data_IF_303412304512
#
_entry.id   IF_303412304512
#
_cell.length_a   1.000
_cell.length_b   1.000
_cell.length_c   1.000
_cell.angle_alpha   90.00
_cell.angle_beta   90.00
_cell.angle_gamma   90.00
#
_symmetry.space_group_name_H-M   'P 1'
#
loop_
_entity.id
_entity.type
_entity.pdbx_description
1 polymer ?
#
# COMPACT_ATOMS: atom_id res chain seq x y z
N UNK A 1 -0.40 -35.40 19.91
CA UNK A 1 -1.65 -35.49 19.53
C UNK A 1 -2.08 -34.47 19.20
N UNK A 2 -1.63 -33.84 17.94
CA UNK A 2 -1.95 -32.52 17.54
C UNK A 2 -3.06 -32.73 16.41
N UNK A 3 -4.59 -32.60 16.97
CA UNK A 3 -5.72 -32.84 15.96
C UNK A 3 -5.42 -31.42 15.50
N UNK A 4 -5.24 -31.71 13.85
CA UNK A 4 -5.19 -31.14 12.69
C UNK A 4 -7.24 -31.24 12.55
N UNK A 5 -7.39 -30.08 12.99
CA UNK A 5 -8.95 -29.72 12.24
C UNK A 5 -8.83 -29.72 11.23
N UNK A 6 -9.32 -30.56 9.98
CA UNK A 6 -9.64 -30.19 8.95
C UNK A 6 -10.68 -29.28 8.59
N UNK A 7 -10.12 -28.16 7.20
CA UNK A 7 -10.82 -27.98 7.11
C UNK A 7 -11.35 -28.71 5.36
N UNK A 8 -12.39 -28.43 4.45
CA UNK A 8 -12.72 -29.67 3.69
C UNK A 8 -11.76 -28.98 2.56
N UNK A 9 -11.26 -30.09 2.21
CA UNK A 9 -10.62 -30.19 0.90
C UNK A 9 -11.60 -29.62 -0.24
N UNK A 10 -11.53 -28.19 -0.48
CA UNK A 10 -12.81 -28.20 -1.79
C UNK A 10 -10.99 -28.56 -3.17
N UNK A 11 -11.68 -29.92 -3.44
CA UNK A 11 -10.81 -30.35 -5.16
C UNK A 11 -11.59 -29.57 -6.10
N UNK A 12 -10.72 -28.34 -6.68
CA UNK A 12 -10.62 -27.97 -7.91
C UNK A 12 -9.66 -28.25 -9.10
N UNK A 13 -10.16 -28.25 -10.34
CA UNK A 13 -9.30 -29.59 -11.18
C UNK A 13 -8.40 -28.79 -11.60
N UNK A 14 -6.94 -30.11 -12.43
CA UNK A 14 -6.02 -29.57 -12.94
C UNK A 14 -6.43 -29.36 -14.41
N UNK A 15 -6.23 -27.99 -14.86
CA UNK A 15 -5.43 -27.53 -15.91
C UNK A 15 -4.17 -27.06 -16.31
N UNK A 16 -2.78 -28.01 -16.64
CA UNK A 16 -1.85 -27.88 -16.95
C UNK A 16 -1.91 -26.59 -18.33
N UNK A 17 -1.37 -25.32 -17.93
CA UNK A 17 -0.59 -24.57 -19.15
C UNK A 17 0.90 -24.55 -19.32
N UNK A 18 1.54 -25.44 -20.63
CA UNK A 18 2.83 -24.97 -20.74
C UNK A 18 2.99 -23.78 -21.35
N UNK A 19 4.04 -23.11 -20.69
CA UNK A 19 4.78 -21.43 -21.02
C UNK A 19 5.68 -22.19 -22.32
N UNK A 20 4.93 -21.69 -23.58
CA UNK A 20 6.01 -21.59 -24.19
C UNK A 20 6.53 -20.05 -25.06
N UNK A 21 7.90 -20.00 -25.10
CA UNK A 21 8.97 -18.60 -25.28
C UNK A 21 8.67 -18.91 -26.70
N UNK A 22 8.70 -17.55 -27.58
CA UNK A 22 9.47 -17.33 -29.02
C UNK A 22 8.80 -16.29 -29.52
N UNK A 23 9.43 -14.47 -29.24
CA UNK A 23 10.63 -13.90 -30.14
C UNK A 23 9.92 -13.61 -31.45
N UNK A 24 9.56 -12.17 -31.95
CA UNK A 24 9.61 -11.29 -32.63
C UNK A 24 10.71 -11.42 -33.97
N UNK A 25 9.92 -11.15 -35.06
CA UNK A 25 9.81 -9.28 -35.68
C UNK A 25 8.51 -8.69 -36.21
N UNK A 26 8.50 -7.26 -36.51
CA UNK A 26 7.37 -6.73 -36.78
C UNK A 26 7.71 -6.05 -38.03
N UNK A 27 6.98 -5.07 -38.36
CA UNK A 27 6.74 -4.10 -39.24
C UNK A 27 5.63 -2.69 -38.81
N UNK A 28 5.70 -1.56 -39.53
CA UNK A 28 4.64 -0.51 -39.28
C UNK A 28 3.69 -0.52 -40.28
N UNK A 29 2.69 0.06 -39.96
CA UNK A 29 1.44 1.07 -40.56
C UNK A 29 0.41 1.60 -40.41
N UNK A 30 0.24 3.22 -39.89
CA UNK A 30 -0.89 3.67 -40.82
C UNK A 30 -2.17 4.30 -40.02
N UNK A 31 -2.59 5.74 -40.30
CA UNK A 31 -3.89 6.29 -39.59
C UNK A 31 -4.13 6.59 -37.95
N UNK A 32 -4.78 7.69 -37.60
CA UNK A 32 -4.99 9.20 -38.16
C UNK A 32 -5.87 9.70 -37.35
N UNK A 33 -5.49 11.02 -36.82
CA UNK A 33 -6.59 11.51 -35.94
C UNK A 33 -6.16 12.81 -35.14
N UNK A 34 -6.39 14.24 -35.89
CA UNK A 34 -6.28 15.37 -35.80
C UNK A 34 -6.62 15.83 -34.48
N UNK A 35 -5.34 16.95 -34.28
CA UNK A 35 -5.30 18.43 -33.81
C UNK A 35 -6.09 19.35 -34.54
N UNK A 36 -6.75 20.11 -33.63
CA UNK A 36 -7.12 21.96 -34.41
C UNK A 36 -6.47 22.80 -32.96
N UNK A 37 -6.04 23.57 -33.81
CA UNK A 37 -5.44 24.78 -32.90
C UNK A 37 -6.31 26.14 -33.40
N UNK A 38 -6.73 26.82 -32.80
CA UNK A 38 -7.11 28.45 -33.14
C UNK A 38 -6.48 29.33 -32.47
N UNK A 39 -5.55 30.01 -32.52
CA UNK A 39 -4.90 31.37 -31.80
C UNK A 39 -6.17 32.85 -31.97
N UNK A 40 -6.38 33.73 -31.68
CA UNK A 40 -5.29 34.64 -31.23
C UNK A 40 -6.41 36.05 -31.40
N UNK A 41 -5.88 36.74 -30.52
CA UNK A 41 -6.61 38.42 -30.73
C UNK A 41 -5.79 39.51 -29.00
N UNK A 42 -5.59 40.21 -30.29
CA UNK A 42 -4.82 41.84 -29.36
C UNK A 42 -5.66 42.64 -28.66
N UNK A 43 -5.03 43.25 -27.84
CA UNK A 43 -4.80 44.87 -27.04
C UNK A 43 -6.02 45.55 -27.72
N UNK A 44 -6.64 46.36 -27.01
CA UNK A 44 -6.08 47.94 -26.53
C UNK A 44 -7.21 48.69 -25.47
N UNK A 45 -6.06 49.56 -24.89
CA UNK A 45 -6.52 50.29 -23.47
C UNK A 45 -7.56 51.52 -24.41
N UNK A 46 -8.51 52.12 -23.90
CA UNK A 46 -8.71 53.68 -23.64
C UNK A 46 -9.49 53.97 -22.87
N UNK A 47 -9.31 55.08 -21.90
CA UNK A 47 -10.10 55.95 -20.90
C UNK A 47 -11.28 56.77 -21.21
N UNK A 48 -12.35 56.99 -20.45
CA UNK A 48 -13.33 57.79 -20.22
C UNK A 48 -14.46 58.08 -18.96
N UNK A 49 -13.85 58.63 -18.22
CA UNK A 49 -14.41 59.70 -17.33
C UNK A 49 -15.92 59.03 -16.53
N UNK A 50 -16.11 60.22 -15.49
CA UNK A 50 -17.08 60.48 -13.93
C UNK A 50 -18.32 59.81 -14.81
N UNK A 51 -19.43 58.99 -14.18
CA UNK A 51 -20.49 59.10 -13.52
C UNK A 51 -20.67 57.98 -11.82
N UNK A 52 -21.12 59.03 -11.03
CA UNK A 52 -22.06 58.58 -10.12
C UNK A 52 -23.19 59.40 -9.90
N UNK A 53 -24.61 59.26 -9.05
CA UNK A 53 -24.56 57.77 -8.99
C UNK A 53 -26.66 57.41 -9.29
N UNK A 54 -26.79 56.50 -8.84
CA UNK A 54 -28.13 55.72 -8.94
C UNK A 54 -28.53 54.81 -7.98
N UNK A 55 -29.90 54.00 -7.77
CA UNK A 55 -29.76 53.81 -6.38
C UNK A 55 -29.60 52.75 -5.90
N UNK A 56 -29.32 51.96 -4.76
CA UNK A 56 -29.35 50.95 -4.30
C UNK A 56 -30.83 49.98 -4.16
N UNK A 57 -30.84 49.16 -4.86
CA UNK A 57 -32.22 48.53 -5.55
C UNK A 57 -32.50 47.83 -4.09
N UNK A 58 -33.61 47.60 -3.44
CA UNK A 58 -34.19 46.50 -2.39
C UNK A 58 -33.55 45.41 -2.32
N UNK A 59 -32.82 44.47 -3.12
CA UNK A 59 -32.56 43.30 -3.60
C UNK A 59 -30.91 43.26 -3.61
N UNK A 60 -30.37 43.71 -2.60
CA UNK A 60 -29.06 43.18 -2.18
C UNK A 60 -29.24 42.01 -1.57
N UNK A 61 -28.73 40.97 -2.57
CA UNK A 61 -28.91 40.09 -2.42
C UNK A 61 -27.79 39.21 -1.16
N UNK A 62 -28.09 39.57 0.11
CA UNK A 62 -27.33 38.92 1.15
C UNK A 62 -26.20 38.37 0.66
N UNK A 63 -25.03 37.72 0.09
CA UNK A 63 -23.93 37.27 0.08
C UNK A 63 -24.69 35.86 1.19
N UNK A 64 -24.72 34.67 0.81
CA UNK A 64 -24.88 33.38 1.64
C UNK A 64 -23.32 33.21 1.89
N UNK A 65 -22.75 34.14 2.78
CA UNK A 65 -21.23 34.13 3.77
C UNK A 65 -21.25 33.50 5.27
N UNK A 66 -21.90 32.04 4.95
CA UNK A 66 -21.98 31.83 6.33
C UNK A 66 -22.05 29.94 6.84
N UNK A 67 -21.68 28.89 6.21
CA UNK A 67 -21.32 27.76 5.74
C UNK A 67 -20.32 27.54 5.38
N UNK A 68 -19.45 27.42 6.95
CA UNK A 68 -18.42 27.47 7.44
C UNK A 68 -18.51 25.63 7.40
N UNK A 69 -18.87 24.56 7.09
CA UNK A 69 -19.39 23.25 6.66
C UNK A 69 -17.68 22.80 7.14
N UNK A 70 -17.72 22.64 8.95
CA UNK A 70 -16.45 21.90 9.34
C UNK A 70 -16.41 20.03 9.08
N UNK A 71 -16.33 19.62 7.54
CA UNK A 71 -16.64 18.77 7.24
C UNK A 71 -15.75 18.03 7.92
N UNK A 72 -15.56 17.18 9.38
CA UNK A 72 -14.87 16.76 10.25
C UNK A 72 -14.97 15.39 9.69
N UNK A 73 -13.98 15.13 8.69
CA UNK A 73 -14.19 13.79 7.89
C UNK A 73 -13.96 12.72 9.04
N UNK A 74 -14.86 12.20 9.01
CA UNK A 74 -15.15 10.77 10.20
C UNK A 74 -13.74 9.52 9.41
N UNK A 75 -12.86 9.82 10.28
CA UNK A 75 -11.35 9.04 9.51
C UNK A 75 -12.10 7.42 9.97
N UNK A 76 -13.21 6.80 8.83
CA UNK A 76 -12.93 5.65 9.09
C UNK A 76 -11.89 4.77 8.55
N UNK A 77 -11.20 3.96 10.25
CA UNK A 77 -9.79 3.23 9.75
C UNK A 77 -9.95 2.19 8.56
N UNK A 78 -9.01 1.95 7.53
CA UNK A 78 -9.61 1.48 6.87
C UNK A 78 -9.25 -0.14 7.62
N UNK A 79 -8.24 -0.13 8.61
CA UNK A 79 -8.22 -1.33 9.33
C UNK A 79 -8.54 -1.36 10.49
N UNK A 80 -9.20 -2.95 10.63
CA UNK A 80 -10.26 -3.06 11.96
C UNK A 80 -8.64 -3.49 13.37
N UNK A 81 -9.09 -3.09 14.53
CA UNK A 81 -8.16 -3.17 15.44
C UNK A 81 -7.28 -4.15 15.52
N UNK A 82 -8.36 -4.75 15.57
CA UNK A 82 -7.95 -6.65 15.60
C UNK A 82 -6.57 -6.81 14.97
N UNK A 83 -6.17 -6.60 13.83
CA UNK A 83 -4.67 -6.81 12.83
C UNK A 83 -3.92 -5.10 13.32
N UNK A 84 -4.34 -4.69 14.03
CA UNK A 84 -3.17 -3.69 14.77
C UNK A 84 -2.41 -4.74 15.82
N UNK A 85 -3.58 -5.21 16.69
CA UNK A 85 -3.51 -6.14 18.19
C UNK A 85 -2.10 -7.29 17.36
N UNK A 86 -2.68 -7.64 16.54
CA UNK A 86 -2.36 -8.95 16.08
C UNK A 86 -0.84 -8.49 15.65
N UNK A 87 -0.43 -7.25 15.12
CA UNK A 87 0.60 -7.23 14.47
C UNK A 87 1.24 -6.31 15.67
N UNK A 88 1.00 -5.71 16.74
CA UNK A 88 2.06 -5.60 18.18
C UNK A 88 1.91 -6.33 19.09
N UNK A 89 1.55 -7.87 18.87
CA UNK A 89 1.77 -9.00 19.53
C UNK A 89 3.29 -10.28 18.80
N UNK A 90 2.78 -9.85 17.59
CA UNK A 90 3.99 -10.14 16.66
C UNK A 90 5.75 -9.41 16.60
N UNK A 91 4.91 -8.21 17.07
CA UNK A 91 6.57 -7.30 17.29
C UNK A 91 7.27 -7.89 18.31
N UNK A 92 6.62 -8.47 19.48
CA UNK A 92 6.69 -8.88 20.77
C UNK A 92 7.46 -10.35 20.31
N UNK A 93 7.63 -11.00 19.41
CA UNK A 93 8.30 -12.65 18.97
C UNK A 93 9.74 -12.13 19.10
N UNK A 94 10.08 -13.40 19.59
CA UNK A 94 11.86 -12.95 19.53
C UNK A 94 12.65 -12.90 18.26
N UNK A 95 11.88 -13.76 16.96
CA UNK A 95 12.86 -14.02 15.90
C UNK A 95 12.42 -12.59 15.12
N UNK A 96 11.02 -11.81 14.94
CA UNK A 96 10.90 -10.68 14.41
C UNK A 96 11.57 -9.24 15.45
N UNK A 97 11.83 -9.58 16.20
CA UNK A 97 12.48 -8.54 17.64
C UNK A 97 13.83 -8.32 16.59
N UNK A 98 14.55 -9.95 16.93
CA UNK A 98 15.89 -9.74 16.70
C UNK A 98 16.52 -8.99 15.08
N UNK A 99 14.98 -9.63 14.41
CA UNK A 99 15.44 -9.37 12.80
C UNK A 99 15.17 -7.99 12.87
N UNK A 100 14.21 -6.88 13.43
CA UNK A 100 14.36 -5.61 13.41
C UNK A 100 15.07 -4.81 14.29
N UNK A 101 16.06 -5.73 14.94
CA UNK A 101 17.12 -4.88 15.30
C UNK A 101 18.33 -5.25 14.87
N UNK A 102 18.37 -6.31 13.98
CA UNK A 102 19.31 -6.34 13.08
C UNK A 102 19.27 -5.46 11.68
N UNK A 103 17.97 -4.83 11.29
CA UNK A 103 17.64 -4.34 9.84
C UNK A 103 18.38 -2.61 10.37
N UNK A 104 19.04 -2.77 10.91
CA UNK A 104 19.78 -1.20 11.12
C UNK A 104 19.97 0.01 10.15
N UNK A 105 19.78 -0.26 8.62
CA UNK A 105 19.79 0.27 7.79
C UNK A 105 18.26 0.44 7.37
N UNK A 106 17.28 -0.24 7.60
CA UNK A 106 16.26 -0.60 7.75
C UNK A 106 16.05 -0.47 5.90
N UNK A 107 16.20 -1.44 5.79
CA UNK A 107 16.61 -1.57 4.12
C UNK A 107 15.09 -2.70 3.66
N UNK A 108 14.74 -3.32 4.67
CA UNK A 108 13.46 -4.46 4.52
C UNK A 108 12.46 -4.08 5.48
N UNK A 109 12.60 -3.49 6.51
CA UNK A 109 11.46 -3.07 8.13
C UNK A 109 11.86 -1.51 8.35
N UNK A 110 11.56 -0.51 7.05
CA UNK A 110 11.06 0.31 7.25
C UNK A 110 9.57 0.67 7.96
N UNK A 111 9.36 2.23 8.43
CA UNK A 111 7.84 2.29 8.45
C UNK A 111 6.61 2.19 7.97
N UNK A 112 7.18 2.02 6.65
CA UNK A 112 5.78 2.17 5.38
C UNK A 112 5.76 0.41 5.05
N UNK A 113 7.03 -0.25 4.84
CA UNK A 113 7.08 -1.47 5.04
C UNK A 113 6.08 -2.60 5.97
N UNK A 114 5.96 -2.31 7.00
CA UNK A 114 5.94 -2.02 8.22
C UNK A 114 4.62 -2.08 8.39
N UNK A 115 3.73 -0.93 7.86
CA UNK A 115 2.38 -0.47 7.78
C UNK A 115 1.93 -1.34 6.68
N UNK A 116 2.58 -1.95 5.19
CA UNK A 116 2.29 -2.50 4.27
C UNK A 116 1.63 -4.08 5.02
N UNK A 117 2.80 -4.13 6.11
CA UNK A 117 2.07 -5.94 6.94
C UNK A 117 0.81 -5.30 7.44
N UNK A 118 0.47 -5.09 8.29
CA UNK A 118 -0.85 -4.52 8.43
C UNK A 118 -1.99 -4.69 7.64
N UNK A 119 -1.69 -3.38 6.69
CA UNK A 119 -2.53 -3.60 5.45
C UNK A 119 -2.72 -4.83 5.02
N UNK A 120 -2.01 -5.95 4.62
CA UNK A 120 -1.88 -7.42 3.94
C UNK A 120 -2.69 -8.16 5.07
N UNK A 121 -2.44 -8.03 6.56
CA UNK A 121 -3.44 -8.78 7.39
C UNK A 121 -4.53 -8.11 7.27
N UNK A 122 -5.20 -7.08 7.46
CA UNK A 122 -6.28 -6.77 7.33
C UNK A 122 -7.06 -6.96 5.84
N UNK A 123 -6.79 -7.47 4.41
CA UNK A 123 -6.49 -8.03 3.78
C UNK A 123 -6.97 -9.12 3.17
N UNK A 124 -6.26 -10.10 4.18
CA UNK A 124 -5.89 -11.54 4.04
C UNK A 124 -7.44 -12.40 4.82
N UNK A 125 -7.81 -11.21 5.81
CA UNK A 125 -9.35 -11.93 6.14
C UNK A 125 -9.31 -12.97 7.03
N UNK A 126 -7.76 -13.28 7.36
CA UNK A 126 -7.77 -14.50 8.54
C UNK A 126 -8.31 -13.89 9.83
N UNK A 127 -8.69 -14.83 11.11
CA UNK A 127 -8.68 -15.03 12.45
C UNK A 127 -7.25 -14.40 12.76
N UNK A 128 -7.59 -13.35 13.92
CA UNK A 128 -6.59 -12.64 14.88
C UNK A 128 -5.56 -13.52 14.94
N UNK A 129 -6.00 -15.14 15.74
CA UNK A 129 -5.42 -16.00 16.65
C UNK A 129 -4.16 -16.96 15.48
N UNK A 130 -4.82 -16.84 13.89
CA UNK A 130 -4.18 -17.48 12.87
C UNK A 130 -3.18 -16.72 12.47
N UNK A 131 -2.96 -15.59 12.76
CA UNK A 131 -1.98 -15.12 12.50
C UNK A 131 -0.20 -15.23 13.49
N UNK A 132 0.68 -16.17 12.66
CA UNK A 132 2.21 -16.28 13.26
C UNK A 132 2.99 -15.74 12.45
N UNK A 133 4.22 -15.78 13.11
CA UNK A 133 5.65 -15.69 12.80
C UNK A 133 5.71 -15.17 11.35
N UNK A 134 5.42 -16.65 10.71
CA UNK A 134 5.17 -16.76 9.20
C UNK A 134 4.26 -15.75 8.52
N UNK A 135 3.66 -15.51 8.88
CA UNK A 135 2.45 -14.41 8.19
C UNK A 135 3.18 -13.06 8.57
N UNK A 136 3.59 -12.84 9.34
CA UNK A 136 4.97 -11.44 9.56
C UNK A 136 5.88 -11.71 8.03
N UNK A 137 6.29 -12.50 8.12
CA UNK A 137 7.40 -12.84 6.89
C UNK A 137 6.98 -12.44 5.66
N UNK A 138 5.90 -13.09 5.28
CA UNK A 138 5.19 -13.38 4.07
C UNK A 138 4.50 -11.87 3.90
N UNK A 139 4.27 -11.39 4.64
CA UNK A 139 3.23 -9.87 4.33
C UNK A 139 4.67 -8.93 4.22
N UNK A 140 5.65 -9.01 4.98
CA UNK A 140 7.05 -8.53 5.20
C UNK A 140 8.14 -8.56 3.37
N UNK A 141 8.15 -9.40 3.47
CA UNK A 141 8.51 -9.78 2.10
C UNK A 141 7.63 -9.59 0.99
N UNK A 142 6.76 -9.91 0.27
CA UNK A 142 5.29 -9.31 -0.12
C UNK A 142 5.86 -7.68 -0.38
N UNK A 143 5.55 -7.05 0.79
CA UNK A 143 5.76 -5.30 0.69
C UNK A 143 6.66 -5.02 -0.04
N UNK A 144 8.12 -5.52 0.36
CA UNK A 144 9.46 -5.03 -0.16
C UNK A 144 9.68 -6.06 -1.72
N UNK A 145 8.95 -7.12 -2.35
CA UNK A 145 8.54 -7.06 -3.67
C UNK A 145 7.61 -6.13 -4.20
N UNK A 146 6.94 -5.37 -3.56
CA UNK A 146 6.25 -4.29 -4.12
C UNK A 146 7.10 -3.05 -4.36
N UNK A 147 8.00 -2.64 -3.37
CA UNK A 147 7.98 -1.38 -2.99
C UNK A 147 10.07 -1.34 -3.30
N UNK A 148 10.60 -2.60 -3.74
CA UNK A 148 12.19 -2.66 -3.61
C UNK A 148 12.75 -3.15 -4.23
N UNK A 149 13.26 -2.48 -5.50
CA UNK A 149 13.62 -3.45 -6.58
C UNK A 149 14.19 -4.59 -6.42
N UNK A 150 15.71 -3.76 -5.37
CA UNK A 150 16.30 -4.71 -4.80
C UNK A 150 16.07 -6.38 -3.81
N UNK A 151 16.73 -7.55 -4.68
CA UNK A 151 16.47 -8.81 -4.42
C UNK A 151 16.83 -9.11 -2.85
N UNK A 152 18.29 -8.51 -3.32
CA UNK A 152 19.25 -8.92 -1.96
C UNK A 152 18.89 -8.55 -0.34
N UNK A 153 18.53 -8.03 -0.18
CA UNK A 153 17.95 -7.45 1.57
C UNK A 153 17.02 -8.24 2.20
N UNK A 154 16.00 -8.70 1.29
CA UNK A 154 15.08 -9.45 1.61
C UNK A 154 15.66 -10.99 1.48
N UNK A 155 16.49 -11.60 1.30
CA UNK A 155 16.91 -12.80 1.04
C UNK A 155 17.21 -13.12 2.80
N UNK A 156 17.76 -12.06 3.66
CA UNK A 156 17.84 -12.33 4.77
C UNK A 156 16.43 -12.30 5.94
N UNK A 157 15.48 -12.19 5.00
CA UNK A 157 14.52 -12.60 5.79
C UNK A 157 14.36 -14.31 5.80
N UNK A 158 14.71 -15.28 5.09
CA UNK A 158 15.06 -16.72 4.71
C UNK A 158 16.09 -17.20 5.96
N UNK A 159 17.20 -16.31 6.45
CA UNK A 159 18.11 -16.84 7.52
C UNK A 159 17.37 -16.72 8.89
N UNK A 160 16.45 -15.59 9.45
CA UNK A 160 15.76 -15.32 10.54
C UNK A 160 14.61 -16.99 10.92
N UNK A 161 13.88 -17.38 9.28
CA UNK A 161 13.16 -18.16 9.17
C UNK A 161 13.65 -19.86 9.63
N UNK A 162 14.36 -19.87 8.65
CA UNK A 162 14.32 -21.06 8.46
C UNK A 162 16.45 -21.55 8.76
N UNK A 163 16.86 -20.20 9.20
CA UNK A 163 18.38 -20.48 9.60
C UNK A 163 18.95 -20.64 8.09
N UNK A 164 20.52 -21.52 8.14
CA UNK A 164 21.11 -21.61 6.88
C UNK A 164 20.79 -22.19 5.59
N UNK A 165 19.80 -23.01 5.75
CA UNK A 165 19.65 -23.88 4.96
C UNK A 165 18.07 -23.52 3.53
N UNK A 166 18.40 -23.69 2.59
CA UNK A 166 17.49 -23.18 1.38
C UNK A 166 16.48 -24.20 1.42
N UNK A 167 16.14 -25.44 1.92
CA UNK A 167 15.49 -26.20 1.38
C UNK A 167 13.82 -25.75 1.83
N UNK A 168 13.44 -24.49 2.60
CA UNK A 168 12.14 -24.43 2.69
C UNK A 168 11.46 -23.15 1.89
N UNK A 169 12.77 -22.76 1.15
CA UNK A 169 12.15 -21.33 0.05
C UNK A 169 11.02 -21.78 -0.86
N UNK A 170 10.97 -23.26 -1.65
CA UNK A 170 9.88 -23.08 -2.80
C UNK A 170 8.70 -23.28 -1.36
N UNK A 171 8.65 -23.57 -0.44
CA UNK A 171 7.28 -24.06 0.40
C UNK A 171 7.07 -22.53 0.68
N UNK A 172 8.12 -21.41 0.81
CA UNK A 172 7.56 -20.38 1.17
C UNK A 172 7.08 -19.83 0.85
N UNK A 173 7.16 -19.94 -0.91
CA UNK A 173 6.95 -18.85 -2.02
C UNK A 173 5.29 -19.33 -2.31
N UNK A 174 5.57 -21.01 -1.83
CA UNK A 174 4.18 -21.42 -2.32
C UNK A 174 2.99 -20.59 -1.35
N UNK A 175 3.61 -20.51 0.30
CA UNK A 175 2.45 -19.53 1.12
C UNK A 175 2.68 -18.71 1.07
N UNK A 176 3.54 -17.94 0.32
CA UNK A 176 3.25 -16.56 0.12
C UNK A 176 2.18 -16.22 -0.97
N UNK A 177 1.93 -17.08 -2.10
CA UNK A 177 1.01 -17.00 -3.34
C UNK A 177 -0.38 -17.31 -2.47
N UNK A 178 -0.30 -18.32 -1.50
CA UNK A 178 -1.90 -18.56 -1.16
C UNK A 178 -2.13 -16.86 -0.49
N UNK A 179 -1.27 -16.54 0.78
CA UNK A 179 -1.40 -15.65 1.12
C UNK A 179 -2.08 -14.08 0.11
N UNK A 180 -1.02 -14.04 -1.08
CA UNK A 180 -1.62 -13.22 -2.18
C UNK A 180 -3.14 -13.15 -2.34
N UNK A 181 -3.33 -15.07 -2.72
CA UNK A 181 -4.43 -15.13 -3.02
C UNK A 181 -6.07 -15.30 -2.28
N UNK A 182 -5.36 -14.90 -0.71
CA UNK A 182 -6.52 -14.73 0.02
C UNK A 182 -7.14 -13.20 0.29
N UNK A 183 -6.08 -12.20 -0.02
CA UNK A 183 -6.27 -10.74 -0.23
C UNK A 183 -7.21 -10.77 -1.38
N UNK A 184 -7.55 -11.64 -2.54
CA UNK A 184 -8.14 -11.58 -3.53
C UNK A 184 -7.06 -10.40 -4.70
N UNK A 185 -5.93 -10.92 -4.29
CA UNK A 185 -4.69 -10.46 -5.46
C UNK A 185 -4.36 -8.61 -5.28
N UNK A 186 -5.21 -8.14 -4.30
CA UNK A 186 -4.96 -6.92 -3.69
C UNK A 186 -4.01 -6.57 -3.39
N UNK A 187 -2.77 -6.30 -3.66
CA UNK A 187 -0.99 -6.22 -3.20
C UNK A 187 -0.98 -4.91 -2.89
N UNK A 188 -1.79 -3.80 -3.54
CA UNK A 188 -1.30 -2.41 -3.66
C UNK A 188 -1.98 -1.87 -2.28
N UNK A 189 -1.27 -0.96 -1.24
CA UNK A 189 -0.94 0.32 -0.62
C UNK A 189 -0.60 1.06 -1.05
N UNK A 190 -2.12 1.84 -0.44
CA UNK A 190 -1.69 3.60 -1.08
C UNK A 190 -0.71 4.24 -0.04
N UNK A 191 0.14 4.96 0.27
CA UNK A 191 0.91 6.34 0.77
C UNK A 191 0.19 6.55 1.78
N UNK A 192 -0.82 6.97 1.32
CA UNK A 192 -2.17 7.45 2.35
C UNK A 192 -2.56 6.70 3.56
N UNK A 193 -3.07 5.25 2.98
CA UNK A 193 -3.24 4.30 3.77
C UNK A 193 -2.46 4.02 5.04
N UNK A 194 -0.62 3.85 4.42
CA UNK A 194 0.12 3.59 5.51
C UNK A 194 -0.10 4.56 6.49
N UNK A 195 -0.10 6.00 6.44
CA UNK A 195 -0.05 6.94 7.53
C UNK A 195 -1.13 7.17 7.59
N UNK A 196 -2.50 6.69 7.50
CA UNK A 196 -3.90 6.39 8.35
C UNK A 196 -3.55 5.56 9.16
N UNK A 197 -2.73 4.20 8.57
CA UNK A 197 -2.77 3.03 9.47
C UNK A 197 -1.38 3.33 11.20
N UNK A 198 -0.34 3.83 10.71
CA UNK A 198 0.59 5.23 11.63
C UNK A 198 -0.46 5.86 12.92
N UNK A 199 -1.06 6.61 12.21
CA UNK A 199 -2.14 7.39 13.41
C UNK A 199 -2.80 6.74 14.04
N UNK A 200 -3.23 5.14 14.26
CA UNK A 200 -4.04 4.25 14.43
C UNK A 200 -3.51 4.27 16.02
N UNK A 201 -2.33 3.78 16.16
CA UNK A 201 -1.17 4.01 17.17
C UNK A 201 0.11 4.79 17.12
N UNK A 202 -0.13 6.31 17.39
CA UNK A 202 1.42 6.40 16.62
C UNK A 202 2.61 6.74 17.76
N UNK A 203 2.36 6.11 19.13
CA UNK A 203 3.55 6.11 19.96
C UNK A 203 4.47 4.45 19.72
N UNK A 204 3.95 3.75 18.81
CA UNK A 204 4.14 2.37 18.86
C UNK A 204 6.15 2.95 18.13
N UNK A 205 6.97 2.20 18.73
CA UNK A 205 8.21 2.25 18.62
C UNK A 205 8.76 2.21 17.02
N UNK A 206 7.99 1.21 16.12
CA UNK A 206 8.00 1.13 14.66
C UNK A 206 8.26 1.96 13.94
N UNK A 207 7.04 3.20 13.84
CA UNK A 207 6.96 4.24 13.13
C UNK A 207 7.75 5.23 13.35
N UNK A 208 8.98 5.10 14.39
CA UNK A 208 10.82 5.71 14.03
C UNK A 208 11.55 5.19 13.15
N UNK A 209 10.62 4.27 12.76
CA UNK A 209 12.13 3.44 11.72
C UNK A 209 11.45 3.93 10.61
N UNK A 210 11.99 5.28 10.45
CA UNK A 210 12.07 6.42 9.26
C UNK A 210 13.36 6.13 8.85
N UNK A 211 13.29 5.95 7.56
CA UNK A 211 14.49 5.73 6.33
C UNK A 211 14.75 6.94 6.00
N UNK A 212 15.97 7.75 6.09
CA UNK A 212 16.97 8.73 5.87
C UNK A 212 16.78 8.56 4.23
N UNK A 213 16.44 8.93 3.34
CA UNK A 213 16.63 8.92 2.11
C UNK A 213 17.39 10.08 2.01
N UNK A 214 19.28 9.48 1.89
CA UNK A 214 19.89 10.89 1.63
C UNK A 214 19.10 11.51 0.58
N UNK A 215 19.16 12.70 0.34
CA UNK A 215 18.64 13.85 -0.54
C UNK A 215 20.06 13.42 -1.43
N UNK A 216 19.53 12.78 -2.56
CA UNK A 216 20.41 12.61 -4.18
C UNK A 216 19.78 13.26 -4.90
#
# INVERSE_FOLDING_TARGET
>A
IIRLCSLPLCVMPSKSYYLNSKVEPGLQSGFSGQKRKRECSSDSEEELEDLDPEPKHPWDVETLCGLEMTLKRQRVHLVQPEHHEVFARLLEDPVVKRFLAWDKKLRVSDKYLLSMVIAYFSRAGLFSWQYQRIHFFLALYLANDMEEDNQAPKQDIFRFLYGKSYAQHPLFHKLRYQFIRSMGWNTRVSREECEEIQTYNPELWVWGRDRLKSLA
#
